data_IF_539121207674
#
_entry.id   IF_539121207674
#
_cell.length_a   1.000
_cell.length_b   1.000
_cell.length_c   1.000
_cell.angle_alpha   90.00
_cell.angle_beta   90.00
_cell.angle_gamma   90.00
#
_symmetry.space_group_name_H-M   'P 1'
#
loop_
_entity.id
_entity.type
_entity.pdbx_description
1 polymer ?
#
# COMPACT_ATOMS: atom_id res chain seq x y z
N UNK A 1 -14.54 -11.24 -28.48
CA UNK A 1 -15.22 -11.93 -29.96
C UNK A 1 -15.53 -10.64 -30.84
N UNK A 2 -14.69 -11.17 -32.44
CA UNK A 2 -14.42 -10.36 -33.22
C UNK A 2 -13.67 -8.58 -32.99
N UNK A 3 -14.27 -8.43 -31.76
CA UNK A 3 -13.50 -6.85 -31.51
C UNK A 3 -11.71 -6.87 -31.46
N UNK A 4 -11.91 -8.03 -30.31
CA UNK A 4 -10.27 -9.03 -30.37
C UNK A 4 -9.61 -9.29 -31.11
N UNK A 5 -10.59 -9.91 -32.49
CA UNK A 5 -9.57 -10.49 -33.56
C UNK A 5 -9.14 -9.19 -34.42
N UNK A 6 -9.93 -8.07 -34.73
CA UNK A 6 -9.96 -7.75 -35.34
C UNK A 6 -8.31 -6.23 -34.60
N UNK A 7 -8.43 -6.38 -33.11
CA UNK A 7 -7.23 -5.96 -32.84
C UNK A 7 -5.34 -6.59 -33.12
N UNK A 8 -6.14 -8.29 -32.88
CA UNK A 8 -4.93 -8.94 -33.24
C UNK A 8 -4.47 -8.85 -34.53
N UNK A 9 -4.96 -8.84 -35.62
CA UNK A 9 -5.04 -8.63 -36.68
C UNK A 9 -4.18 -6.96 -37.11
N UNK A 10 -4.85 -6.54 -36.46
CA UNK A 10 -4.00 -5.00 -36.62
C UNK A 10 -2.67 -4.43 -35.61
N UNK A 11 -2.42 -5.68 -34.60
CA UNK A 11 -0.81 -5.17 -33.69
C UNK A 11 -0.20 -6.75 -34.51
N UNK A 12 -0.71 -7.22 -35.72
CA UNK A 12 0.09 -8.59 -36.43
C UNK A 12 0.44 -9.61 -35.24
N UNK A 13 -0.45 -10.02 -34.30
CA UNK A 13 -0.04 -11.12 -33.35
C UNK A 13 -0.87 -12.30 -34.10
N UNK A 14 0.60 -13.16 -34.13
CA UNK A 14 -0.03 -14.43 -34.76
C UNK A 14 -0.82 -15.35 -33.66
N UNK A 15 -2.27 -16.29 -34.20
CA UNK A 15 -2.81 -17.22 -33.15
C UNK A 15 -2.24 -18.08 -32.31
N UNK A 16 -1.04 -18.23 -32.29
CA UNK A 16 0.03 -18.97 -31.36
C UNK A 16 0.28 -18.21 -30.06
N UNK A 17 0.71 -16.83 -30.73
CA UNK A 17 1.40 -15.75 -29.78
C UNK A 17 0.01 -15.28 -28.78
N UNK A 18 -0.83 -15.05 -28.83
CA UNK A 18 -2.22 -15.01 -28.69
C UNK A 18 -2.53 -15.90 -27.65
N UNK A 19 -2.40 -17.00 -27.96
CA UNK A 19 -2.84 -18.04 -26.72
C UNK A 19 -1.74 -18.49 -25.64
N UNK A 20 -0.91 -18.38 -26.24
CA UNK A 20 0.32 -18.30 -25.30
C UNK A 20 0.75 -17.08 -24.31
N UNK A 21 0.05 -15.83 -24.54
CA UNK A 21 -0.51 -14.75 -23.59
C UNK A 21 -1.46 -15.06 -23.11
N UNK A 22 -2.74 -15.56 -23.18
CA UNK A 22 -3.91 -15.89 -22.93
C UNK A 22 -3.52 -16.71 -22.11
N UNK A 23 -2.81 -17.62 -21.82
CA UNK A 23 -2.65 -19.02 -20.54
C UNK A 23 -1.61 -18.63 -19.56
N UNK A 24 -0.41 -17.71 -20.56
CA UNK A 24 0.02 -16.87 -19.28
C UNK A 24 -0.67 -16.04 -18.22
N UNK A 25 -1.47 -15.27 -18.52
CA UNK A 25 -2.57 -14.35 -18.16
C UNK A 25 -3.66 -15.11 -17.10
N UNK A 26 -3.78 -16.22 -18.29
CA UNK A 26 -5.12 -16.69 -16.98
C UNK A 26 -5.08 -17.21 -15.87
N UNK A 27 -4.29 -17.59 -15.05
CA UNK A 27 -4.00 -17.57 -13.34
C UNK A 27 -3.78 -16.48 -12.75
N UNK A 28 -3.59 -14.98 -13.15
CA UNK A 28 -3.97 -14.05 -12.79
C UNK A 28 -5.18 -13.13 -12.76
N UNK A 29 -5.91 -13.43 -14.15
CA UNK A 29 -7.04 -13.13 -14.10
C UNK A 29 -8.34 -13.91 -13.34
N UNK A 30 -8.18 -15.18 -12.75
CA UNK A 30 -8.69 -16.11 -11.88
C UNK A 30 -8.46 -15.86 -10.40
N UNK A 31 -7.35 -14.54 -10.09
CA UNK A 31 -6.81 -14.63 -9.11
C UNK A 31 -7.98 -13.10 -9.09
N UNK A 32 -7.69 -12.19 -9.68
CA UNK A 32 -8.24 -11.22 -9.70
C UNK A 32 -9.83 -11.49 -10.05
N UNK A 33 -10.26 -12.45 -10.55
CA UNK A 33 -11.71 -12.58 -10.63
C UNK A 33 -12.27 -13.10 -9.39
N UNK A 34 -11.59 -13.81 -8.26
CA UNK A 34 -11.54 -14.14 -7.00
C UNK A 34 -11.58 -13.22 -6.20
N UNK A 35 -10.50 -12.42 -6.06
CA UNK A 35 -10.62 -11.18 -5.27
C UNK A 35 -12.15 -10.45 -5.32
N UNK A 36 -12.12 -9.97 -6.51
CA UNK A 36 -13.36 -9.08 -6.86
C UNK A 36 -14.65 -9.87 -6.85
N UNK A 37 -14.78 -11.23 -6.57
CA UNK A 37 -15.58 -11.92 -6.13
C UNK A 37 -15.94 -11.69 -4.59
N UNK A 38 -14.81 -11.86 -3.86
CA UNK A 38 -14.51 -11.96 -2.50
C UNK A 38 -15.03 -10.29 -1.78
N UNK A 39 -14.38 -9.51 -2.36
CA UNK A 39 -15.02 -7.87 -1.94
C UNK A 39 -16.24 -7.36 -2.22
N UNK A 40 -16.78 -8.20 -3.65
CA UNK A 40 -18.33 -7.96 -3.95
C UNK A 40 -19.13 -9.01 -3.22
N UNK A 41 -19.00 -9.97 -2.01
CA UNK A 41 -19.56 -10.52 -1.57
C UNK A 41 -19.59 -9.63 -0.12
N UNK A 42 -18.33 -8.96 0.30
CA UNK A 42 -18.15 -8.02 1.29
C UNK A 42 -19.28 -6.96 1.22
N UNK A 43 -19.38 -6.57 0.06
CA UNK A 43 -20.11 -5.82 -0.63
C UNK A 43 -21.76 -5.81 -0.69
N UNK A 44 -22.20 -7.09 -0.39
CA UNK A 44 -23.61 -6.85 -0.63
C UNK A 44 -24.07 -6.54 1.16
N UNK A 45 -24.28 -4.77 1.25
CA UNK A 45 -25.26 -4.52 2.47
C UNK A 45 -26.96 -5.06 1.79
N UNK A 46 -27.02 -5.46 3.05
CA UNK A 46 -28.94 -5.83 2.47
C UNK A 46 -29.80 -4.67 3.09
N UNK A 47 -30.22 -4.39 1.94
CA UNK A 47 -31.02 -2.95 2.56
C UNK A 47 -32.46 -3.92 3.01
N UNK A 48 -32.70 -3.79 4.10
CA UNK A 48 -33.79 -4.34 5.06
C UNK A 48 -34.99 -3.28 4.73
N UNK A 49 -36.01 -2.89 3.79
CA UNK A 49 -37.09 -2.38 3.86
C UNK A 49 -38.36 -2.99 4.99
N UNK A 50 -38.39 -1.42 5.42
CA UNK A 50 -39.49 -1.58 6.95
C UNK A 50 -40.61 -1.61 6.22
N UNK A 51 -41.99 -2.48 6.60
CA UNK A 51 -42.68 -2.68 6.08
C UNK A 51 -43.67 -1.69 6.76
N UNK A 52 -45.07 -1.09 6.45
CA UNK A 52 -45.59 -0.12 7.03
C UNK A 52 -46.36 -0.69 8.26
N UNK A 53 -46.35 -0.31 9.64
CA UNK A 53 -46.56 -0.94 10.63
C UNK A 53 -45.57 -1.58 11.89
N UNK A 54 -43.89 -2.23 10.89
CA UNK A 54 -43.17 -2.73 11.57
C UNK A 54 -42.15 -2.03 12.29
N UNK A 55 -41.97 -1.85 13.57
CA UNK A 55 -40.40 -1.27 13.79
C UNK A 55 -39.06 -1.68 13.71
N UNK A 56 -37.96 -0.87 12.98
CA UNK A 56 -36.75 -1.27 12.99
C UNK A 56 -36.32 -1.75 14.53
N UNK A 57 -35.18 -2.59 14.33
CA UNK A 57 -34.71 -3.13 15.78
C UNK A 57 -34.27 -2.13 16.11
N UNK A 58 -34.16 -1.91 17.72
CA UNK A 58 -34.22 -0.49 18.52
C UNK A 58 -31.82 -0.31 18.30
N UNK A 59 -31.89 0.75 18.27
CA UNK A 59 -30.92 1.49 17.77
C UNK A 59 -29.96 1.41 16.44
N UNK A 60 -31.12 1.11 15.70
CA UNK A 60 -30.69 1.27 14.15
C UNK A 60 -31.28 2.43 13.36
N UNK A 61 -30.67 3.27 13.10
CA UNK A 61 -30.28 4.28 11.61
C UNK A 61 -31.45 3.59 11.12
N UNK A 62 -32.48 4.39 10.58
CA UNK A 62 -33.48 4.23 9.53
C UNK A 62 -33.47 5.42 8.23
N UNK A 63 -33.40 4.98 7.43
CA UNK A 63 -32.99 6.06 6.24
C UNK A 63 -34.26 5.97 4.76
N UNK A 64 -34.52 7.10 4.45
CA UNK A 64 -35.72 7.10 3.68
C UNK A 64 -35.05 6.51 2.07
N UNK A 65 -35.82 5.59 1.60
CA UNK A 65 -35.36 5.33 0.08
C UNK A 65 -35.42 5.89 -0.91
N UNK A 66 -35.46 6.24 -2.15
CA UNK A 66 -35.35 6.77 -3.31
C UNK A 66 -36.90 6.33 -4.30
N UNK A 67 -37.34 5.60 -3.33
CA UNK A 67 -39.03 5.34 -3.88
C UNK A 67 -40.27 5.50 -2.42
N UNK A 68 -39.71 6.49 -1.69
CA UNK A 68 -40.38 6.88 -0.47
C UNK A 68 -40.54 5.54 0.73
N UNK A 69 -39.74 4.58 0.65
CA UNK A 69 -39.88 3.16 1.74
C UNK A 69 -38.64 3.72 2.46
N UNK A 70 -38.97 3.48 3.75
CA UNK A 70 -37.75 3.31 4.79
C UNK A 70 -37.22 1.87 5.16
N UNK A 71 -35.64 2.01 5.01
CA UNK A 71 -34.85 0.70 5.02
C UNK A 71 -33.66 1.03 6.40
N UNK A 72 -33.20 -0.06 6.55
CA UNK A 72 -32.00 0.24 7.37
C UNK A 72 -30.53 -1.19 6.67
N UNK A 73 -29.55 -0.53 7.07
CA UNK A 73 -29.04 -1.60 6.64
C UNK A 73 -28.12 -2.64 7.90
N UNK A 74 -28.45 -3.63 7.48
CA UNK A 74 -28.56 -4.65 8.40
C UNK A 74 -26.90 -5.32 9.30
N UNK A 75 -25.82 -4.12 9.04
CA UNK A 75 -24.43 -5.10 9.72
C UNK A 75 -24.98 -4.88 11.17
N UNK A 76 -24.24 -5.77 11.42
CA UNK A 76 -23.80 -6.32 12.80
C UNK A 76 -25.07 -6.98 14.15
N UNK A 77 -26.12 -6.87 13.38
CA UNK A 77 -27.49 -7.85 14.08
C UNK A 77 -26.81 -9.19 14.62
N UNK A 78 -27.31 -10.11 15.56
CA UNK A 78 -27.20 -10.94 15.54
C UNK A 78 -28.37 -11.90 15.48
N UNK A 79 -28.47 -13.00 14.32
CA UNK A 79 -29.57 -13.80 13.79
C UNK A 79 -29.96 -14.60 14.76
N UNK A 80 -30.91 -13.61 15.91
CA UNK A 80 -31.40 -14.80 17.06
C UNK A 80 -32.29 -14.03 17.98
N UNK A 81 -32.36 -12.34 17.98
CA UNK A 81 -33.03 -11.54 19.00
C UNK A 81 -34.59 -11.13 18.24
N UNK A 82 -35.21 -12.17 17.62
CA UNK A 82 -36.79 -11.82 17.54
C UNK A 82 -37.38 -13.22 19.13
N UNK A 83 -36.78 -12.56 19.85
CA UNK A 83 -37.74 -13.24 20.58
C UNK A 83 -39.25 -11.95 21.19
N UNK A 84 -40.26 -11.68 21.45
CA UNK A 84 -41.46 -11.49 21.13
C UNK A 84 -41.74 -11.32 23.01
N UNK A 85 -40.78 -10.71 23.50
CA UNK A 85 -40.66 -10.26 24.72
C UNK A 85 -41.54 -9.29 25.19
N UNK A 86 -42.92 -9.43 25.31
CA UNK A 86 -44.39 -8.47 26.07
C UNK A 86 -43.84 -7.84 27.29
N UNK A 87 -42.78 -7.20 27.35
CA UNK A 87 -42.51 -6.65 28.76
C UNK A 87 -43.72 -5.48 28.78
N UNK A 88 -44.17 -5.24 30.28
CA UNK A 88 -44.65 -3.74 30.77
C UNK A 88 -43.86 -2.95 30.46
N UNK A 89 -43.98 -1.88 29.50
CA UNK A 89 -43.51 -0.04 29.35
C UNK A 89 -43.16 0.15 30.69
N UNK A 90 -43.91 -0.13 32.00
CA UNK A 90 -43.44 0.45 32.67
C UNK A 90 -42.48 -0.45 33.37
N UNK A 91 -42.44 -1.40 33.55
CA UNK A 91 -41.44 -2.17 33.93
C UNK A 91 -39.48 -2.03 33.19
N UNK A 92 -40.05 -1.51 31.50
CA UNK A 92 -38.64 -1.89 30.86
C UNK A 92 -38.60 -0.25 31.05
N UNK A 93 -39.12 0.85 31.32
CA UNK A 93 -38.59 2.24 32.00
C UNK A 93 -37.71 1.72 33.56
N UNK A 94 -38.42 1.43 34.29
CA UNK A 94 -38.16 1.36 35.66
C UNK A 94 -36.37 0.51 35.34
N UNK A 95 -36.63 -0.56 34.85
CA UNK A 95 -35.23 -1.34 34.75
C UNK A 95 -34.03 -0.42 33.74
N UNK A 96 -34.10 0.29 32.84
CA UNK A 96 -33.58 1.18 32.65
C UNK A 96 -33.11 2.60 33.30
N UNK A 97 -33.90 2.70 33.92
CA UNK A 97 -33.65 4.01 35.22
C UNK A 97 -32.86 3.53 36.21
N UNK A 98 -32.82 2.07 37.03
CA UNK A 98 -32.17 1.69 37.70
C UNK A 98 -31.10 0.90 37.25
N UNK A 99 -30.85 0.92 35.69
CA UNK A 99 -29.55 0.18 34.87
C UNK A 99 -29.20 1.57 34.34
N UNK A 100 -29.82 2.29 34.49
CA UNK A 100 -28.96 3.97 33.45
C UNK A 100 -27.87 4.25 34.53
N UNK A 101 -26.69 4.21 34.19
CA UNK A 101 -25.08 4.01 34.70
C UNK A 101 -25.35 5.89 35.11
N UNK A 102 -24.98 6.45 36.49
CA UNK A 102 -25.17 7.37 36.12
C UNK A 102 -24.02 8.38 35.17
N UNK A 103 -25.47 8.83 34.75
CA UNK A 103 -24.71 9.85 33.50
C UNK A 103 -23.70 10.04 33.39
N UNK A 104 -22.48 9.21 32.84
CA UNK A 104 -21.14 9.47 33.05
C UNK A 104 -20.42 10.88 33.06
N UNK A 105 -20.08 11.37 34.11
CA UNK A 105 -19.48 13.13 34.10
C UNK A 105 -19.36 13.31 33.52
N UNK A 106 -19.48 14.29 32.44
CA UNK A 106 -19.10 14.57 30.90
C UNK A 106 -17.30 14.55 30.59
N UNK A 107 -17.55 13.52 30.38
CA UNK A 107 -15.93 13.23 29.98
C UNK A 107 -15.90 14.55 28.84
N UNK A 108 -14.35 15.15 29.13
CA UNK A 108 -14.37 16.55 28.43
C UNK A 108 -14.20 15.66 27.07
N UNK A 109 -14.64 15.80 25.95
CA UNK A 109 -14.43 14.98 24.70
C UNK A 109 -13.44 15.71 24.33
N UNK A 110 -12.50 14.49 23.91
CA UNK A 110 -11.09 14.82 23.49
C UNK A 110 -10.77 15.44 22.17
N UNK A 111 -10.27 16.08 21.75
CA UNK A 111 -10.27 17.32 21.01
C UNK A 111 -10.13 16.56 19.67
N UNK A 112 -10.80 16.98 18.79
CA UNK A 112 -10.45 16.38 16.77
C UNK A 112 -9.79 17.11 16.70
N UNK A 113 -9.42 16.70 15.47
CA UNK A 113 -7.58 17.58 14.74
C UNK A 113 -8.33 18.62 13.93
N UNK A 114 -9.24 18.43 14.16
CA UNK A 114 -9.74 20.20 13.47
C UNK A 114 -9.91 21.69 14.86
N UNK A 115 -10.21 20.69 15.52
CA UNK A 115 -10.12 21.85 16.75
C UNK A 115 -9.17 22.58 17.13
N UNK A 116 -8.02 22.79 16.76
CA UNK A 116 -6.95 23.64 16.32
C UNK A 116 -6.66 24.62 15.34
N UNK A 117 -7.99 24.73 15.06
CA UNK A 117 -8.07 25.22 13.69
C UNK A 117 -6.89 25.16 12.46
N UNK A 118 -6.06 24.89 12.26
CA UNK A 118 -4.66 24.51 12.04
C UNK A 118 -3.28 25.53 12.41
N UNK A 119 -3.99 25.76 13.89
CA UNK A 119 -2.68 26.03 15.13
C UNK A 119 -1.90 25.39 15.45
N UNK A 120 -0.53 24.97 14.80
CA UNK A 120 0.29 24.34 15.04
C UNK A 120 0.98 24.58 16.31
N UNK A 121 0.64 26.07 16.52
CA UNK A 121 0.86 26.39 18.36
C UNK A 121 0.41 26.08 19.71
N UNK A 122 -0.70 26.18 19.50
CA UNK A 122 -2.09 25.70 20.14
C UNK A 122 -1.65 24.22 20.20
N UNK A 123 -1.16 23.10 19.53
CA UNK A 123 -1.22 21.77 19.52
C UNK A 123 -0.13 21.60 20.22
N UNK A 124 0.76 22.48 20.25
CA UNK A 124 2.25 21.94 20.69
C UNK A 124 1.85 22.70 22.38
N UNK A 125 1.58 23.49 22.56
CA UNK A 125 0.82 23.94 23.91
C UNK A 125 -0.12 23.39 24.92
N UNK A 126 -1.08 22.31 23.69
CA UNK A 126 -1.86 21.17 24.23
C UNK A 126 -1.34 20.00 24.52
N UNK A 127 -0.41 20.13 23.87
CA UNK A 127 0.92 18.50 24.44
C UNK A 127 1.56 18.50 25.20
N UNK A 128 2.38 19.79 25.59
CA UNK A 128 3.22 20.30 26.52
C UNK A 128 2.72 20.35 27.69
N UNK A 129 1.10 20.76 27.98
CA UNK A 129 0.24 20.98 29.18
C UNK A 129 0.82 20.08 30.42
N UNK A 130 1.60 20.57 31.47
CA UNK A 130 2.35 19.90 32.24
C UNK A 130 1.59 18.57 33.05
N UNK A 131 0.12 18.69 33.06
CA UNK A 131 -1.24 17.52 33.86
C UNK A 131 -1.17 16.56 32.35
N UNK A 132 -1.40 17.13 31.39
CA UNK A 132 -2.02 15.55 30.37
C UNK A 132 -1.79 14.49 30.99
N UNK A 133 -2.71 13.43 30.74
CA UNK A 133 -2.59 12.68 30.77
C UNK A 133 -1.99 11.99 29.43
N UNK A 134 -1.07 11.24 30.07
CA UNK A 134 -0.35 10.78 28.10
C UNK A 134 -1.50 9.71 27.43
N UNK A 135 -2.62 8.98 28.12
CA UNK A 135 -3.14 8.32 27.43
C UNK A 135 -4.10 9.16 26.73
N UNK A 136 -4.88 10.17 27.04
CA UNK A 136 -5.50 11.20 25.76
C UNK A 136 -4.02 11.38 24.59
N UNK A 137 -3.65 11.57 24.98
CA UNK A 137 -2.05 12.20 24.17
C UNK A 137 -2.03 11.03 22.88
N UNK A 138 -1.81 9.80 23.77
CA UNK A 138 -1.91 8.60 23.01
C UNK A 138 -2.75 8.08 21.98
N UNK A 139 -3.91 8.33 22.37
CA UNK A 139 -5.34 8.24 22.07
C UNK A 139 -5.54 9.14 20.68
N UNK A 140 -4.83 10.64 20.91
CA UNK A 140 -5.55 11.41 19.80
C UNK A 140 -4.40 11.69 19.21
N UNK A 141 -3.13 11.00 19.10
CA UNK A 141 -2.78 10.52 18.26
C UNK A 141 -2.50 9.83 17.65
N UNK A 142 -2.87 8.41 17.92
CA UNK A 142 -3.20 6.49 17.46
C UNK A 142 -4.30 7.04 16.43
N UNK A 143 -5.20 7.95 16.67
CA UNK A 143 -6.20 8.40 15.58
C UNK A 143 -5.70 8.70 14.02
N UNK A 144 -4.50 9.05 14.02
CA UNK A 144 -3.92 9.47 12.74
C UNK A 144 -3.49 8.87 12.05
N UNK A 145 -3.47 7.41 12.34
CA UNK A 145 -2.58 6.38 11.69
C UNK A 145 -3.38 5.11 11.63
N UNK A 146 -4.77 5.35 12.80
CA UNK A 146 -5.88 3.73 12.77
C UNK A 146 -6.52 4.00 11.50
N UNK A 147 -6.76 3.19 10.75
CA UNK A 147 -6.91 2.74 9.41
C UNK A 147 -8.47 1.53 9.65
N UNK A 148 -8.63 0.99 8.20
CA UNK A 148 -10.14 0.02 8.25
C UNK A 148 -8.92 -1.01 8.31
N UNK A 149 -7.79 -1.13 7.99
CA UNK A 149 -6.83 -2.43 8.33
C UNK A 149 -5.68 -2.58 9.29
N UNK A 150 -5.74 -1.70 10.26
CA UNK A 150 -4.85 -0.92 10.94
C UNK A 150 -5.19 -0.15 12.09
N UNK A 151 -4.83 -0.97 13.31
CA UNK A 151 -4.99 0.01 14.50
C UNK A 151 -3.75 0.57 15.17
N UNK A 152 -3.23 1.30 15.50
CA UNK A 152 -2.27 2.36 16.28
C UNK A 152 -2.10 2.42 17.21
N UNK A 153 -1.34 2.17 18.10
CA UNK A 153 -0.82 2.14 19.74
C UNK A 153 0.69 3.24 19.70
N UNK A 154 0.39 4.14 20.39
CA UNK A 154 1.61 4.75 21.12
C UNK A 154 2.31 4.31 22.21
N UNK A 155 3.78 3.76 21.64
CA UNK A 155 4.20 3.16 22.57
C UNK A 155 5.19 4.04 23.24
N UNK A 156 5.81 5.11 22.87
CA UNK A 156 6.50 6.31 22.94
C UNK A 156 6.20 7.73 22.59
N UNK A 157 6.01 8.60 23.67
CA UNK A 157 5.90 9.73 23.29
C UNK A 157 6.79 10.57 24.25
N UNK A 158 7.50 11.75 23.19
CA UNK A 158 8.72 13.05 23.89
C UNK A 158 8.12 13.73 23.09
N UNK A 159 7.66 14.82 24.01
CA UNK A 159 7.28 16.20 24.07
C UNK A 159 8.40 17.28 24.70
N UNK A 160 8.62 17.70 23.80
CA UNK A 160 9.93 19.18 23.78
C UNK A 160 9.39 20.23 23.25
N UNK A 161 9.49 21.30 23.65
CA UNK A 161 9.07 22.95 23.80
C UNK A 161 8.65 22.92 21.93
N UNK A 162 10.09 22.51 20.80
CA UNK A 162 9.88 22.29 19.57
C UNK A 162 9.24 21.18 18.83
N UNK A 163 9.20 20.30 19.60
CA UNK A 163 9.00 18.96 18.81
C UNK A 163 8.43 18.04 19.74
N UNK A 164 7.21 17.11 18.62
CA UNK A 164 7.01 16.02 19.13
C UNK A 164 7.06 14.61 18.38
N UNK A 165 7.66 13.72 19.52
CA UNK A 165 8.52 12.71 18.78
C UNK A 165 7.58 11.23 19.50
N UNK A 166 6.92 10.71 18.41
CA UNK A 166 5.87 9.63 18.83
C UNK A 166 7.02 7.95 17.71
N UNK A 167 6.44 7.25 19.11
CA UNK A 167 6.94 5.84 18.45
C UNK A 167 5.40 5.12 18.82
N UNK A 168 5.40 4.25 17.19
CA UNK A 168 4.29 4.05 16.90
C UNK A 168 3.83 2.36 16.30
N UNK A 169 3.72 1.27 17.11
CA UNK A 169 3.20 -0.36 16.93
C UNK A 169 1.81 -0.09 15.91
N UNK A 170 1.74 -0.63 15.11
CA UNK A 170 0.80 -0.71 14.17
C UNK A 170 0.45 -2.85 14.25
N UNK A 171 -0.58 -2.96 14.29
CA UNK A 171 -1.71 -3.88 14.68
C UNK A 171 -2.42 -4.16 13.64
N UNK A 172 -2.89 -5.29 13.67
CA UNK A 172 -4.50 -6.09 12.79
C UNK A 172 -5.26 -5.45 13.37
N UNK A 173 -6.66 -4.95 13.37
CA UNK A 173 -7.60 -5.01 13.92
C UNK A 173 -8.50 -6.32 14.59
N UNK A 174 -8.35 -7.28 13.75
CA UNK A 174 -9.17 -8.27 13.76
C UNK A 174 -8.68 -9.10 14.43
N UNK A 175 -6.88 -10.05 14.68
CA UNK A 175 -6.10 -10.50 15.12
C UNK A 175 -5.42 -10.11 16.28
N UNK A 176 -5.54 -8.81 16.15
CA UNK A 176 -4.25 -8.01 17.01
C UNK A 176 -2.72 -8.08 16.62
N UNK A 177 -2.47 -8.79 15.73
CA UNK A 177 -1.16 -9.52 14.86
C UNK A 177 -0.06 -7.93 14.77
N UNK A 178 0.48 -8.26 15.21
CA UNK A 178 1.86 -7.10 15.17
C UNK A 178 2.16 -6.89 13.20
N UNK A 179 1.67 -5.68 12.86
CA UNK A 179 2.49 -5.07 10.99
C UNK A 179 3.31 -4.71 11.45
N UNK A 180 3.70 -3.48 12.24
CA UNK A 180 4.86 -2.73 12.02
C UNK A 180 4.95 -1.55 12.90
N UNK A 181 6.10 -1.06 12.62
CA UNK A 181 6.27 0.37 13.73
C UNK A 181 7.05 1.02 12.50
N UNK A 182 6.91 2.61 13.49
CA UNK A 182 7.00 3.79 12.99
C UNK A 182 7.57 4.64 14.10
N UNK A 183 8.25 5.74 13.52
CA UNK A 183 8.42 6.78 14.32
C UNK A 183 8.11 8.08 13.49
N UNK A 184 7.42 9.13 14.23
CA UNK A 184 7.36 10.51 13.51
C UNK A 184 7.54 11.63 14.32
N UNK A 185 8.46 12.80 13.98
CA UNK A 185 8.77 13.38 14.35
C UNK A 185 8.00 14.88 13.73
N UNK A 186 7.34 15.86 14.78
CA UNK A 186 6.37 16.73 14.48
C UNK A 186 6.77 17.83 14.83
N UNK A 187 7.29 19.21 14.24
CA UNK A 187 8.03 20.27 14.86
C UNK A 187 6.89 21.56 15.00
N UNK A 188 6.94 22.23 15.59
CA UNK A 188 6.02 23.74 16.06
C UNK A 188 6.31 23.95 14.72
N UNK A 189 7.57 24.35 13.81
CA UNK A 189 7.39 25.12 12.54
C UNK A 189 6.48 24.43 11.94
N UNK A 190 5.58 23.65 12.02
CA UNK A 190 4.42 22.80 11.17
C UNK A 190 5.14 22.05 9.77
N UNK A 191 6.32 21.33 10.53
CA UNK A 191 6.95 20.28 9.46
C UNK A 191 6.49 19.14 10.22
N UNK A 192 6.49 17.80 9.68
CA UNK A 192 6.28 16.48 10.27
C UNK A 192 7.37 15.63 9.27
N UNK A 193 8.90 14.96 10.04
CA UNK A 193 9.22 14.28 9.74
C UNK A 193 9.26 12.79 10.15
N UNK A 194 9.35 12.20 9.06
CA UNK A 194 9.42 10.47 8.87
C UNK A 194 10.22 9.94 9.33
N UNK A 195 10.51 9.71 10.58
CA UNK A 195 11.96 8.98 10.74
C UNK A 195 11.76 7.16 10.45
N UNK A 196 11.15 6.80 11.02
CA UNK A 196 10.94 5.44 10.55
C UNK A 196 9.62 5.19 9.96
N UNK A 197 9.76 3.65 9.25
CA UNK A 197 8.31 3.30 8.84
C UNK A 197 9.04 1.62 8.36
N UNK A 198 8.65 0.54 9.09
CA UNK A 198 8.82 -0.53 8.68
C UNK A 198 7.90 -1.56 9.06
N UNK A 199 7.47 -2.58 7.97
CA UNK A 199 6.28 -3.12 7.85
C UNK A 199 7.19 -5.17 8.37
N UNK A 200 6.42 -5.72 8.77
CA UNK A 200 7.06 -7.22 8.66
C UNK A 200 6.62 -7.57 7.39
N UNK A 201 7.82 -7.87 7.13
CA UNK A 201 7.88 -8.68 5.57
C UNK A 201 6.45 -9.92 4.90
N UNK A 202 5.80 -10.66 5.83
CA UNK A 202 4.64 -11.17 5.59
C UNK A 202 3.43 -9.61 5.04
N UNK A 203 3.57 -8.94 5.76
CA UNK A 203 2.58 -8.23 5.32
C UNK A 203 2.45 -7.02 4.28
N UNK A 204 4.07 -7.30 3.85
CA UNK A 204 4.26 -6.10 2.49
C UNK A 204 3.89 -6.49 1.13
N UNK A 205 3.63 -5.38 0.83
CA UNK A 205 3.11 -5.56 -0.81
C UNK A 205 1.40 -5.88 -0.94
N UNK A 206 0.71 -5.50 0.45
CA UNK A 206 -0.68 -5.46 0.41
C UNK A 206 -1.42 -3.90 0.75
N UNK A 207 -0.28 -3.46 0.25
CA UNK A 207 -1.00 -1.62 0.88
C UNK A 207 -1.03 -0.79 2.01
N UNK A 208 -0.69 -2.06 2.89
CA UNK A 208 -0.98 -0.79 4.51
C UNK A 208 -0.29 0.10 4.62
N UNK A 209 0.84 0.25 3.70
CA UNK A 209 1.50 1.32 4.07
C UNK A 209 1.24 2.34 3.42
N UNK A 210 0.59 2.38 2.52
CA UNK A 210 -0.42 3.45 1.36
C UNK A 210 -1.52 4.40 2.08
N UNK A 211 -1.85 2.95 2.89
CA UNK A 211 -3.47 3.32 3.29
C UNK A 211 -3.14 4.04 5.05
N UNK A 212 -1.69 3.79 5.49
CA UNK A 212 -1.29 4.26 6.17
C UNK A 212 -1.10 5.83 6.48
N UNK A 213 -0.05 6.32 5.69
CA UNK A 213 0.42 7.27 5.07
C UNK A 213 -0.61 7.90 4.27
N UNK A 214 -1.68 7.50 3.57
CA UNK A 214 -2.65 8.37 3.27
C UNK A 214 -3.76 9.15 4.72
N UNK A 215 -4.01 8.37 5.38
CA UNK A 215 -4.93 8.99 6.80
C UNK A 215 -3.96 9.33 7.52
N UNK A 216 -2.92 9.36 7.57
CA UNK A 216 -1.60 10.14 8.39
C UNK A 216 -1.60 11.61 7.77
N UNK A 217 -1.45 11.66 6.29
CA UNK A 217 -1.12 13.19 5.86
C UNK A 217 -2.59 13.78 5.79
N UNK A 218 -3.67 12.93 5.38
CA UNK A 218 -4.91 13.72 6.08
C UNK A 218 -4.89 14.53 7.52
N UNK A 219 -4.53 13.07 8.52
CA UNK A 219 -4.69 13.78 9.61
C UNK A 219 -4.07 15.19 9.98
N UNK A 220 -2.51 14.82 9.35
CA UNK A 220 -1.24 15.84 9.45
C UNK A 220 -2.25 17.84 8.79
N UNK A 221 -2.27 17.92 8.07
CA UNK A 221 -3.49 18.69 7.41
C UNK A 221 -4.47 19.08 8.30
N UNK A 222 -5.27 18.53 8.84
CA UNK A 222 -6.25 19.02 9.74
C UNK A 222 -5.67 19.71 10.97
N UNK A 223 -4.60 19.06 11.40
CA UNK A 223 -3.76 19.81 12.63
C UNK A 223 -3.33 21.01 12.88
N UNK A 224 -2.72 21.11 10.98
CA UNK A 224 -2.42 22.35 10.18
C UNK A 224 -0.89 21.98 9.98
N UNK A 225 0.08 21.28 10.45
CA UNK A 225 1.19 20.72 9.08
C UNK A 225 1.01 20.94 7.50
N UNK A 226 2.16 21.69 7.68
CA UNK A 226 1.68 22.25 5.85
C UNK A 226 3.31 20.91 4.85
N UNK A 227 3.69 20.50 5.70
CA UNK A 227 5.21 19.12 4.76
C UNK A 227 5.42 18.49 5.64
N UNK A 228 5.73 17.79 4.78
CA UNK A 228 6.09 16.23 5.34
C UNK A 228 7.73 15.88 4.73
N UNK A 229 8.66 15.81 5.39
CA UNK A 229 10.04 15.52 5.39
C UNK A 229 10.34 13.97 5.55
N UNK A 230 11.61 13.38 5.09
CA UNK A 230 11.62 12.05 5.31
C UNK A 230 13.62 12.03 4.71
N UNK A 231 13.80 11.49 5.02
CA UNK A 231 14.67 10.31 4.81
C UNK A 231 14.90 9.24 4.18
N UNK A 232 14.79 8.58 3.19
CA UNK A 232 14.36 7.24 2.73
C UNK A 232 16.10 6.75 2.30
N UNK A 233 15.77 5.55 3.00
CA UNK A 233 16.95 4.32 2.73
C UNK A 233 17.61 4.50 1.03
N UNK A 234 18.68 4.41 0.96
CA UNK A 234 19.39 4.54 -0.47
C UNK A 234 18.77 3.00 -1.59
N UNK A 235 18.33 2.26 -1.10
CA UNK A 235 17.80 0.99 -1.78
C UNK A 235 16.19 1.23 -2.41
N UNK A 236 15.22 1.60 -2.14
CA UNK A 236 14.12 0.92 -2.90
C UNK A 236 12.81 1.99 -2.28
N UNK A 237 13.51 2.39 -1.12
CA UNK A 237 12.67 3.10 -0.44
C UNK A 237 12.49 4.60 -0.76
N UNK A 238 13.71 5.22 -1.39
CA UNK A 238 13.24 6.45 -1.98
C UNK A 238 12.22 6.55 -3.31
N UNK A 239 12.28 5.58 -4.35
CA UNK A 239 11.63 5.14 -5.68
C UNK A 239 10.17 5.25 -4.87
N UNK A 240 9.43 4.21 -3.89
CA UNK A 240 9.06 4.14 -3.03
C UNK A 240 7.89 5.19 -2.10
N UNK A 241 8.46 6.20 -1.80
CA UNK A 241 8.24 7.34 -1.61
C UNK A 241 7.63 8.00 -2.78
N UNK A 242 8.25 8.21 -3.90
CA UNK A 242 8.59 9.33 -5.01
C UNK A 242 6.86 8.35 -5.83
N UNK A 243 6.46 7.76 -5.87
CA UNK A 243 5.00 6.76 -6.13
C UNK A 243 4.33 7.16 -5.47
N UNK A 244 4.43 7.31 -4.31
CA UNK A 244 3.44 8.61 -3.51
C UNK A 244 3.18 9.78 -3.33
N UNK A 245 3.81 10.20 -4.39
CA UNK A 245 3.76 12.23 -4.43
C UNK A 245 4.80 12.72 -3.73
N UNK A 246 5.87 12.27 -3.46
CA UNK A 246 6.60 12.69 -2.66
C UNK A 246 7.73 13.31 -3.65
N UNK A 247 8.19 14.20 -3.60
CA UNK A 247 9.86 14.93 -4.47
C UNK A 247 10.46 14.74 -3.87
N UNK A 248 11.92 14.79 -4.86
CA UNK A 248 13.37 15.14 -4.50
C UNK A 248 13.81 16.09 -3.60
N UNK A 249 14.67 16.27 -2.76
CA UNK A 249 15.18 17.70 -2.72
C UNK A 249 15.87 17.67 -3.93
N UNK A 250 16.43 17.80 -4.52
CA UNK A 250 17.20 18.11 -5.51
C UNK A 250 17.32 16.69 -6.79
N UNK A 251 17.99 17.31 -8.01
CA UNK A 251 18.03 16.30 -8.77
C UNK A 251 19.28 14.94 -8.71
N UNK A 252 20.27 15.62 -8.15
CA UNK A 252 20.87 14.23 -7.60
C UNK A 252 20.69 13.22 -6.85
N UNK A 253 19.46 13.94 -5.75
CA UNK A 253 18.91 12.58 -5.38
C UNK A 253 17.91 11.39 -5.52
N UNK A 254 17.41 12.88 -7.07
CA UNK A 254 16.07 11.79 -7.89
C UNK A 254 17.33 10.61 -8.83
N UNK A 255 18.41 10.65 -9.57
CA UNK A 255 19.42 10.00 -10.19
C UNK A 255 19.96 9.43 -8.82
N UNK A 256 20.02 9.64 -7.73
CA UNK A 256 20.56 8.42 -6.93
C UNK A 256 19.51 7.28 -6.54
N UNK A 257 18.42 7.92 -6.50
CA UNK A 257 17.39 6.71 -6.70
C UNK A 257 17.12 6.00 -7.56
N UNK A 258 17.06 6.47 -9.41
CA UNK A 258 17.09 5.96 -10.13
C UNK A 258 18.22 4.61 -10.06
N UNK A 259 19.51 5.00 -10.19
CA UNK A 259 20.54 4.18 -10.54
C UNK A 259 19.86 3.25 -9.34
N UNK A 260 19.86 3.13 -8.09
CA UNK A 260 19.84 2.23 -6.78
C UNK A 260 18.36 0.97 -7.20
N UNK A 261 17.21 1.70 -8.01
CA UNK A 261 16.34 0.89 -8.54
C UNK A 261 16.83 0.34 -9.65
N UNK A 262 17.59 0.42 -10.52
CA UNK A 262 18.12 0.02 -11.87
C UNK A 262 19.08 -1.34 -10.62
N UNK A 263 19.93 -0.87 -10.06
CA UNK A 263 20.38 -1.83 -9.56
C UNK A 263 19.97 -3.05 -9.19
N UNK A 264 18.94 -2.66 -8.39
CA UNK A 264 18.09 -3.72 -7.06
C UNK A 264 16.94 -4.40 -8.99
N UNK A 265 16.69 -3.73 -9.95
CA UNK A 265 16.01 -4.70 -10.67
C UNK A 265 17.08 -5.72 -11.40
N UNK A 266 18.30 -5.21 -11.61
CA UNK A 266 19.13 -5.78 -12.06
C UNK A 266 19.78 -7.10 -11.61
N UNK A 267 19.82 -7.09 -9.75
CA UNK A 267 19.79 -8.34 -9.11
C UNK A 267 18.95 -9.05 -8.79
N UNK A 268 17.94 -8.74 -8.81
CA UNK A 268 16.03 -8.90 -8.82
C UNK A 268 15.54 -9.76 -9.41
N UNK A 269 16.10 -9.72 -11.29
CA UNK A 269 15.08 -10.01 -11.98
C UNK A 269 15.94 -10.33 -13.78
N UNK A 270 16.43 -9.53 -14.12
CA UNK A 270 17.75 -9.21 -14.92
C UNK A 270 18.53 -10.11 -15.06
N UNK A 271 18.78 -10.51 -13.63
CA UNK A 271 20.30 -11.24 -13.82
C UNK A 271 20.01 -12.89 -13.95
N UNK A 272 18.60 -13.36 -13.21
CA UNK A 272 18.17 -14.57 -13.43
C UNK A 272 17.79 -14.43 -14.71
N UNK A 273 16.85 -13.67 -15.47
CA UNK A 273 16.68 -13.87 -17.29
C UNK A 273 18.00 -13.92 -17.97
N UNK A 274 18.75 -13.21 -17.74
CA UNK A 274 20.12 -13.32 -18.26
C UNK A 274 21.43 -14.31 -17.89
N UNK A 275 20.79 -14.73 -16.69
CA UNK A 275 21.73 -16.29 -16.69
C UNK A 275 20.60 -16.93 -17.39
N UNK A 276 19.56 -17.64 -17.47
CA UNK A 276 18.88 -18.27 -18.03
C UNK A 276 18.91 -18.30 -19.82
N UNK A 277 19.17 -17.01 -20.14
CA UNK A 277 19.72 -16.88 -21.58
C UNK A 277 20.90 -17.53 -22.04
N UNK A 278 21.87 -17.17 -20.71
CA UNK A 278 23.41 -17.63 -21.36
C UNK A 278 23.39 -19.35 -21.01
N UNK A 279 22.60 -19.33 -20.64
CA UNK A 279 22.54 -20.98 -20.03
C UNK A 279 22.07 -21.41 -21.67
N UNK A 280 20.78 -20.94 -22.30
CA UNK A 280 20.35 -21.28 -23.37
C UNK A 280 20.96 -21.43 -24.96
N UNK A 281 21.52 -20.22 -24.67
CA UNK A 281 22.45 -20.15 -25.66
C UNK A 281 23.88 -21.27 -25.79
N UNK A 282 24.46 -21.10 -24.66
CA UNK A 282 25.38 -22.95 -24.67
C UNK A 282 24.90 -23.67 -24.90
N UNK A 283 23.49 -24.24 -24.11
CA UNK A 283 22.83 -25.57 -24.62
C UNK A 283 22.72 -25.17 -25.77
N UNK A 284 22.27 -24.36 -26.67
CA UNK A 284 21.90 -24.69 -28.58
C UNK A 284 23.53 -24.32 -28.71
N UNK A 285 24.04 -23.83 -28.85
CA UNK A 285 25.77 -24.18 -29.25
C UNK A 285 26.31 -25.74 -29.12
N UNK A 286 26.38 -26.02 -27.98
CA UNK A 286 26.59 -27.21 -27.56
C UNK A 286 25.68 -28.62 -28.14
N UNK A 287 24.61 -28.17 -28.61
CA UNK A 287 23.40 -29.18 -29.63
C UNK A 287 23.83 -28.93 -31.07
N UNK A 288 24.27 -27.66 -31.30
CA UNK A 288 24.81 -27.23 -33.32
C UNK A 288 25.93 -28.00 -33.30
N UNK A 289 26.64 -28.39 -32.63
CA UNK A 289 27.83 -29.08 -32.46
C UNK A 289 27.61 -30.78 -33.25
N UNK A 290 27.33 -30.93 -34.21
CA UNK A 290 27.18 -32.12 -34.93
C UNK A 290 27.61 -33.41 -34.27
N UNK A 291 27.33 -33.98 -33.64
CA UNK A 291 27.34 -35.64 -33.48
C UNK A 291 27.80 -36.25 -34.87
N UNK A 292 27.06 -35.93 -36.09
CA UNK A 292 27.69 -36.54 -37.28
C UNK A 292 28.62 -36.07 -37.57
N UNK A 293 29.25 -34.79 -37.57
CA UNK A 293 30.85 -34.29 -38.19
C UNK A 293 31.57 -35.89 -38.32
N UNK A 294 31.56 -36.42 -39.30
CA UNK A 294 32.60 -38.06 -39.70
C UNK A 294 34.31 -37.30 -39.72
N UNK A 295 34.45 -36.16 -39.73
CA UNK A 295 35.58 -35.57 -40.38
C UNK A 295 36.44 -35.09 -39.27
N UNK A 296 35.75 -34.76 -38.57
CA UNK A 296 36.19 -33.47 -37.00
C UNK A 296 36.70 -34.60 -36.22
N UNK A 297 38.04 -34.07 -35.89
CA UNK A 297 38.74 -35.12 -34.48
C UNK A 297 37.99 -34.81 -33.75
N UNK A 298 38.33 -35.77 -32.30
CA UNK A 298 37.63 -35.47 -30.87
C UNK A 298 38.20 -34.20 -30.36
N UNK A 299 39.38 -34.04 -30.52
CA UNK A 299 39.77 -32.85 -30.31
C UNK A 299 38.93 -31.27 -30.50
N UNK A 300 39.02 -31.74 -31.75
CA UNK A 300 38.00 -30.46 -32.39
C UNK A 300 36.95 -29.90 -31.99
N UNK A 301 36.45 -31.41 -31.03
CA UNK A 301 35.13 -31.10 -30.68
C UNK A 301 34.96 -30.79 -29.07
N UNK A 302 36.28 -31.29 -28.67
CA UNK A 302 36.27 -30.78 -27.06
C UNK A 302 37.05 -28.99 -27.54
N UNK A 303 37.54 -28.66 -28.08
CA UNK A 303 37.87 -27.24 -28.15
C UNK A 303 36.40 -26.39 -28.48
N UNK A 304 35.49 -27.18 -29.31
CA UNK A 304 34.47 -26.37 -29.48
C UNK A 304 33.42 -26.51 -28.05
N UNK A 305 33.40 -27.37 -27.88
CA UNK A 305 32.78 -27.26 -25.90
C UNK A 305 33.35 -26.71 -25.14
N UNK A 306 34.79 -26.73 -24.59
CA UNK A 306 35.31 -25.18 -24.11
C UNK A 306 35.43 -24.02 -24.32
N UNK A 307 34.87 -23.87 -26.19
CA UNK A 307 34.92 -22.44 -26.45
C UNK A 307 33.39 -21.94 -25.78
N UNK A 308 32.28 -22.99 -25.94
CA UNK A 308 30.76 -22.25 -25.80
C UNK A 308 31.04 -22.41 -24.66
N UNK A 309 31.50 -23.22 -23.50
CA UNK A 309 31.53 -23.15 -22.29
C UNK A 309 32.62 -21.58 -21.66
N UNK A 310 33.98 -21.18 -22.53
CA UNK A 310 34.09 -19.92 -22.12
C UNK A 310 33.17 -18.93 -22.15
N UNK A 311 32.77 -18.45 -23.33
CA UNK A 311 31.58 -17.84 -24.11
C UNK A 311 30.28 -17.44 -22.11
N UNK A 312 30.17 -19.10 -22.36
CA UNK A 312 28.34 -18.88 -21.27
C UNK A 312 29.64 -17.99 -19.96
N UNK A 313 30.60 -19.14 -19.73
CA UNK A 313 31.29 -18.44 -18.10
C UNK A 313 31.49 -16.94 -18.00
N UNK A 314 31.90 -15.81 -19.37
CA UNK A 314 32.50 -14.67 -19.75
C UNK A 314 31.07 -13.89 -19.16
N UNK A 315 30.30 -14.14 -19.85
CA UNK A 315 28.88 -13.93 -19.78
C UNK A 315 28.18 -13.71 -18.49
N UNK A 316 28.48 -14.93 -17.57
CA UNK A 316 27.74 -14.84 -16.50
C UNK A 316 28.57 -14.21 -15.81
N UNK A 317 29.90 -14.09 -15.88
CA UNK A 317 30.93 -12.97 -15.09
C UNK A 317 30.64 -11.52 -15.06
N UNK A 318 30.12 -11.33 -16.23
CA UNK A 318 29.09 -9.88 -16.85
C UNK A 318 28.08 -9.75 -15.72
N UNK A 319 27.30 -10.64 -15.46
CA UNK A 319 26.24 -10.45 -14.73
C UNK A 319 26.57 -10.44 -13.17
N UNK A 320 27.37 -11.29 -12.82
CA UNK A 320 27.84 -11.11 -11.59
C UNK A 320 28.43 -9.99 -10.97
N UNK A 321 29.07 -9.17 -11.98
CA UNK A 321 29.67 -8.19 -11.41
C UNK A 321 28.60 -6.68 -11.48
N UNK A 322 27.02 -6.78 -11.56
CA UNK A 322 26.28 -5.81 -11.84
C UNK A 322 26.14 -5.59 -12.84
N UNK A 323 25.31 -4.67 -12.91
CA UNK A 323 24.93 -3.58 -14.63
C UNK A 323 26.38 -2.71 -14.59
N UNK A 324 26.62 -2.77 -15.78
CA UNK A 324 27.71 -1.63 -16.58
C UNK A 324 27.06 -0.63 -16.22
N UNK A 325 27.97 0.43 -15.68
CA UNK A 325 27.42 2.44 -15.76
C UNK A 325 27.03 2.30 -16.80
N UNK A 326 27.68 1.88 -18.52
CA UNK A 326 26.76 2.44 -19.68
C UNK A 326 25.41 1.81 -19.74
N UNK A 327 25.27 0.54 -19.29
CA UNK A 327 23.93 0.13 -19.08
C UNK A 327 22.85 1.22 -18.28
N UNK A 328 23.59 1.08 -16.69
CA UNK A 328 22.65 2.38 -16.13
C UNK A 328 22.59 3.61 -16.95
N UNK A 329 23.54 4.15 -17.80
CA UNK A 329 23.44 5.88 -18.23
C UNK A 329 22.26 5.37 -19.65
N UNK A 330 22.32 4.41 -20.27
CA UNK A 330 21.79 3.98 -21.63
C UNK A 330 19.48 4.03 -21.19
N UNK A 331 20.01 2.98 -19.68
CA UNK A 331 18.66 3.27 -18.96
C UNK A 331 18.01 4.69 -18.61
N UNK A 332 18.89 5.30 -17.55
CA UNK A 332 18.53 6.63 -17.27
C UNK A 332 18.32 7.62 -18.66
N UNK A 333 19.02 7.57 -19.91
CA UNK A 333 18.54 8.10 -21.16
C UNK A 333 17.55 7.76 -21.49
N UNK A 334 17.03 6.92 -21.62
CA UNK A 334 16.02 6.03 -21.92
C UNK A 334 14.32 6.24 -21.48
N UNK A 335 14.99 6.38 -19.92
CA UNK A 335 13.76 7.41 -19.32
C UNK A 335 13.67 8.58 -19.48
N UNK A 336 14.84 9.20 -19.03
CA UNK A 336 14.25 10.87 -19.73
C UNK A 336 14.39 11.40 -20.84
N UNK A 337 14.31 10.49 -21.87
CA UNK A 337 13.30 10.90 -23.62
C UNK A 337 12.03 10.19 -23.42
N UNK A 338 11.87 9.39 -22.48
CA UNK A 338 10.41 8.90 -22.45
C UNK A 338 9.57 9.19 -21.62
N UNK A 339 9.13 10.50 -21.75
CA UNK A 339 8.60 11.68 -20.81
C UNK A 339 7.09 11.36 -20.02
N UNK A 340 6.85 9.89 -20.25
CA UNK A 340 5.44 9.65 -19.98
C UNK A 340 5.41 8.19 -18.61
N UNK A 341 6.75 8.26 -18.46
CA UNK A 341 6.70 7.11 -16.92
C UNK A 341 6.72 7.82 -15.83
N UNK A 342 6.24 9.30 -15.44
CA UNK A 342 5.38 10.12 -14.68
C UNK A 342 4.12 10.00 -14.92
N UNK A 343 3.81 10.10 -15.95
CA UNK A 343 2.09 10.05 -16.35
C UNK A 343 1.48 9.00 -15.69
N UNK A 344 2.01 8.33 -15.48
CA UNK A 344 1.19 6.73 -14.25
C UNK A 344 1.15 7.21 -13.25
N UNK A 345 2.24 8.26 -12.60
CA UNK A 345 2.23 9.16 -10.92
C UNK A 345 0.63 9.93 -11.15
N UNK A 346 0.58 10.26 -11.77
CA UNK A 346 -0.66 11.19 -12.35
C UNK A 346 -1.42 10.47 -12.49
N UNK A 347 -2.09 9.53 -12.30
CA UNK A 347 -3.75 8.67 -11.86
C UNK A 347 -4.27 9.44 -10.43
N UNK A 348 -3.68 10.57 -10.39
CA UNK A 348 -4.99 11.15 -9.17
C UNK A 348 -4.98 12.53 -9.82
N UNK A 349 -6.26 12.95 -9.55
CA UNK A 349 -7.06 13.37 -10.67
C UNK A 349 -7.05 14.77 -10.30
N UNK A 350 -5.67 15.39 -10.98
CA UNK A 350 -5.98 17.17 -11.89
C UNK A 350 -5.65 17.35 -10.51
N UNK A 351 -5.78 17.43 -9.14
CA UNK A 351 -5.27 18.78 -8.31
C UNK A 351 -3.09 18.34 -8.15
N UNK A 352 -3.16 18.95 -9.05
CA UNK A 352 -1.90 19.63 -8.82
C UNK A 352 -1.44 19.85 -7.42
N UNK A 353 -1.31 18.75 -6.39
CA UNK A 353 -0.85 19.29 -5.30
C UNK A 353 0.92 20.29 -5.30
N UNK A 354 0.32 21.53 -5.44
CA UNK A 354 1.53 22.34 -5.70
C UNK A 354 2.76 22.53 -5.72
N UNK A 355 3.73 22.78 -6.23
CA UNK A 355 4.92 23.18 -5.54
C UNK A 355 5.36 23.12 -4.77
N UNK A 356 5.21 22.99 -3.70
CA UNK A 356 6.03 23.15 -2.01
C UNK A 356 7.55 23.02 -1.76
#
# INVERSE_FOLDING_TARGET
GDDALALAEEIAINQKDAVAMVRLWEPKLQRLARFVQGEASKLQKEKVYVTQGEQPPLGVRVEEGPRGGHYYESEGIPRGAYQTFREDPQEVTAWAEERADPTPEPQEAMPDFGDFGGDVDALFDWANDEFRDTEELDEFFARAWTTEVTEAEITRVTVEDDRIELAVKLTDPETNSHLGTMVRTFHKSGGVHHDMFALNRNVQGQGIALAVNRQAEESYREMGFSGISLQADISIGKYAWAQQGYNFLDESEQDSAWESLIRFAWETREADIQRDNAQERYEEEVRAIPSSMEDETEEERVEAREHAKWERDELLSGIESGPTEEFIEEMMENYYEGSDAWDLAALDDGEKYGEY
#
